data_IF_381284945071
#
_entry.id   IF_381284945071
#
_cell.length_a   1.000
_cell.length_b   1.000
_cell.length_c   1.000
_cell.angle_alpha   90.00
_cell.angle_beta   90.00
_cell.angle_gamma   90.00
#
_symmetry.space_group_name_H-M   'P 1'
#
loop_
_entity.id
_entity.type
_entity.pdbx_description
1 polymer ?
#
# COMPACT_ATOMS: atom_id res chain seq x y z
N UNK A 1 -33.97 20.27 -0.11
CA UNK A 1 -33.24 18.99 0.56
C UNK A 1 -31.81 19.31 0.40
N UNK A 2 -31.06 19.46 1.91
CA UNK A 2 -29.84 19.80 1.94
C UNK A 2 -29.15 18.59 1.11
N UNK A 3 -29.70 17.71 0.99
CA UNK A 3 -28.64 16.22 0.42
C UNK A 3 -28.29 16.40 -1.19
N UNK A 4 -29.76 17.10 -1.62
CA UNK A 4 -29.66 17.06 -3.13
C UNK A 4 -28.44 18.40 -3.56
N UNK A 5 -28.85 19.29 -2.60
CA UNK A 5 -27.80 20.36 -2.81
C UNK A 5 -26.52 19.81 -3.05
N UNK A 6 -26.28 19.24 -1.58
CA UNK A 6 -24.89 18.56 -1.72
C UNK A 6 -24.39 18.14 -2.89
N UNK A 7 -25.25 17.03 -3.30
CA UNK A 7 -25.15 15.99 -4.40
C UNK A 7 -24.68 16.83 -5.61
N UNK A 8 -25.44 18.21 -5.94
CA UNK A 8 -25.13 19.33 -6.64
C UNK A 8 -23.77 19.74 -6.73
N UNK A 9 -23.27 20.07 -5.50
CA UNK A 9 -22.14 20.59 -4.99
C UNK A 9 -20.71 19.62 -5.57
N UNK A 10 -21.18 18.57 -4.79
CA UNK A 10 -20.00 17.30 -5.57
C UNK A 10 -19.75 17.05 -6.70
N UNK A 11 -21.09 17.09 -7.48
CA UNK A 11 -21.07 16.86 -8.95
C UNK A 11 -21.46 15.10 -9.45
N UNK A 12 -22.01 14.69 -8.00
CA UNK A 12 -22.55 13.39 -7.76
C UNK A 12 -23.77 13.29 -9.06
N UNK A 13 -23.70 12.48 -10.17
CA UNK A 13 -24.79 12.54 -11.54
C UNK A 13 -24.99 11.14 -11.53
N UNK A 14 -24.30 9.90 -11.44
CA UNK A 14 -24.48 8.73 -12.15
C UNK A 14 -25.18 7.76 -10.75
N UNK A 15 -24.62 7.74 -9.34
CA UNK A 15 -25.09 6.66 -8.64
C UNK A 15 -24.88 7.54 -7.26
N UNK A 16 -26.28 8.10 -7.02
CA UNK A 16 -26.51 8.65 -5.50
C UNK A 16 -26.32 8.00 -4.60
N UNK A 17 -26.11 7.64 -3.16
CA UNK A 17 -25.40 6.70 -1.75
C UNK A 17 -26.93 7.17 -1.35
N UNK A 18 -27.60 5.79 -0.95
CA UNK A 18 -28.31 5.78 0.14
C UNK A 18 -28.20 6.75 1.42
N UNK A 19 -28.87 7.42 2.27
CA UNK A 19 -28.97 8.50 3.34
C UNK A 19 -29.57 7.75 3.80
N UNK A 20 -29.43 7.23 5.36
CA UNK A 20 -29.96 6.83 6.80
C UNK A 20 -29.56 7.15 7.62
N UNK A 21 -30.27 7.44 8.54
CA UNK A 21 -30.56 7.90 10.19
C UNK A 21 -29.89 6.81 11.05
N UNK A 22 -29.09 6.56 12.45
CA UNK A 22 -29.20 5.96 13.34
C UNK A 22 -28.37 6.57 14.48
N UNK A 23 -29.43 6.06 15.24
CA UNK A 23 -29.05 6.74 17.11
C UNK A 23 -27.97 6.16 17.73
N UNK A 24 -27.12 4.74 17.09
CA UNK A 24 -26.20 4.23 17.10
C UNK A 24 -24.79 4.55 17.33
N UNK A 25 -25.08 5.50 16.10
CA UNK A 25 -23.49 6.49 15.76
C UNK A 25 -23.22 7.37 16.50
N UNK A 26 -22.11 7.66 16.46
CA UNK A 26 -21.52 8.80 17.26
C UNK A 26 -20.66 10.03 16.11
N UNK A 27 -20.80 9.54 15.16
CA UNK A 27 -20.25 10.04 13.81
C UNK A 27 -20.80 9.85 12.80
N UNK A 28 -20.91 10.76 11.36
CA UNK A 28 -21.24 10.16 10.30
C UNK A 28 -20.48 9.41 9.85
N UNK A 29 -20.76 8.22 8.64
CA UNK A 29 -19.70 7.02 8.66
C UNK A 29 -20.42 6.94 6.72
N UNK A 30 -19.67 6.63 5.99
CA UNK A 30 -19.93 5.91 4.66
C UNK A 30 -19.67 4.23 4.60
N UNK A 31 -20.62 3.47 4.38
CA UNK A 31 -20.22 1.80 4.71
C UNK A 31 -20.65 0.93 3.00
N UNK A 32 -19.86 0.26 2.85
CA UNK A 32 -19.98 -0.10 1.64
C UNK A 32 -18.95 -0.16 0.36
N UNK A 33 -18.41 -0.69 -0.17
CA UNK A 33 -17.57 -0.85 -1.53
C UNK A 33 -18.32 -0.31 -2.69
N UNK A 34 -18.95 -1.58 -3.37
CA UNK A 34 -19.75 -1.46 -4.30
C UNK A 34 -21.03 -0.94 -4.29
N UNK A 35 -21.85 -0.45 -3.29
CA UNK A 35 -23.23 -0.45 -2.87
C UNK A 35 -23.17 0.51 -1.56
N UNK A 36 -22.29 1.44 -1.61
CA UNK A 36 -22.53 2.59 -0.72
C UNK A 36 -23.30 3.33 -0.22
N UNK A 37 -23.52 3.16 1.21
CA UNK A 37 -24.89 3.96 1.93
C UNK A 37 -24.01 4.67 3.34
N UNK A 38 -24.43 6.39 3.07
CA UNK A 38 -24.33 6.94 4.18
C UNK A 38 -24.92 6.86 5.27
N UNK A 39 -24.75 6.65 6.21
CA UNK A 39 -25.33 6.94 7.57
C UNK A 39 -24.97 8.49 8.65
N UNK A 40 -25.96 8.65 9.32
CA UNK A 40 -25.86 10.17 9.63
C UNK A 40 -26.36 9.71 11.07
N UNK A 41 -25.55 10.65 12.13
CA UNK A 41 -26.42 10.09 13.62
C UNK A 41 -27.19 10.61 13.52
N UNK A 42 -28.72 10.60 14.23
CA UNK A 42 -29.73 11.85 14.65
C UNK A 42 -29.86 12.62 15.33
N UNK A 43 -28.63 12.92 15.87
CA UNK A 43 -28.05 13.92 17.02
C UNK A 43 -27.94 15.26 15.79
N UNK A 44 -27.01 14.47 14.45
CA UNK A 44 -26.79 15.41 13.81
C UNK A 44 -28.18 16.32 12.97
N UNK A 45 -28.80 15.22 12.50
CA UNK A 45 -29.42 15.69 11.40
C UNK A 45 -30.65 16.19 12.26
N UNK A 46 -31.31 16.26 13.41
CA UNK A 46 -32.32 16.90 14.09
C UNK A 46 -31.36 17.71 14.63
N UNK A 47 -30.71 18.71 14.61
CA UNK A 47 -30.15 19.53 15.06
C UNK A 47 -30.19 19.28 17.13
N UNK A 48 -29.78 18.09 17.53
CA UNK A 48 -29.52 18.38 18.88
C UNK A 48 -28.28 18.29 19.28
N UNK A 49 -28.05 18.96 20.48
CA UNK A 49 -26.82 19.86 21.19
C UNK A 49 -26.07 21.14 20.14
N UNK A 50 -24.83 21.15 19.95
CA UNK A 50 -24.66 22.38 19.68
C UNK A 50 -24.32 22.28 17.65
N UNK A 51 -24.95 21.27 17.42
CA UNK A 51 -25.25 21.31 15.69
C UNK A 51 -26.32 22.01 15.04
N UNK A 52 -25.50 22.61 14.04
CA UNK A 52 -26.60 23.23 12.91
C UNK A 52 -27.09 22.53 11.95
N UNK A 53 -28.03 23.38 10.71
CA UNK A 53 -27.82 22.68 9.96
C UNK A 53 -27.32 23.39 8.68
N UNK A 54 -26.20 24.14 8.91
CA UNK A 54 -24.61 24.33 8.44
C UNK A 54 -23.48 23.50 8.43
N UNK A 55 -23.72 22.69 9.58
CA UNK A 55 -22.96 21.74 10.29
C UNK A 55 -23.28 20.50 9.37
N UNK A 56 -24.73 19.91 9.31
CA UNK A 56 -25.31 18.83 8.97
C UNK A 56 -24.42 18.80 6.77
N UNK A 57 -24.75 20.02 6.52
CA UNK A 57 -24.24 20.08 5.23
C UNK A 57 -22.80 20.21 4.92
N UNK A 58 -21.90 20.94 5.88
CA UNK A 58 -20.44 20.39 6.08
C UNK A 58 -20.25 18.78 5.88
N UNK A 59 -20.96 18.16 6.83
CA UNK A 59 -20.72 16.89 7.32
C UNK A 59 -21.10 15.94 5.91
N UNK A 60 -22.05 15.98 5.33
CA UNK A 60 -22.47 15.55 4.29
C UNK A 60 -21.34 15.97 2.98
N UNK A 61 -20.95 16.66 3.16
CA UNK A 61 -20.35 17.09 2.02
C UNK A 61 -18.92 16.51 2.15
N UNK A 62 -18.21 16.47 3.31
CA UNK A 62 -17.18 15.71 3.62
C UNK A 62 -17.44 14.34 3.37
N UNK A 63 -18.56 13.56 3.60
CA UNK A 63 -18.99 12.09 3.47
C UNK A 63 -19.33 11.83 1.68
N UNK A 64 -19.90 12.82 1.32
CA UNK A 64 -19.87 12.93 -0.09
C UNK A 64 -18.78 12.67 -0.64
N UNK A 65 -17.57 13.29 -0.78
CA UNK A 65 -16.44 13.57 -1.36
C UNK A 65 -15.47 11.93 -0.87
N UNK A 66 -15.56 11.43 0.14
CA UNK A 66 -15.31 10.18 0.43
C UNK A 66 -15.75 9.35 -0.78
N UNK A 67 -16.84 8.99 -0.60
CA UNK A 67 -17.93 8.62 -1.72
C UNK A 67 -17.07 8.85 -3.51
N UNK A 68 -17.08 10.40 -3.66
CA UNK A 68 -16.74 10.61 -4.76
C UNK A 68 -15.15 9.76 -5.18
N UNK A 69 -14.40 9.65 -4.03
CA UNK A 69 -12.90 9.44 -4.15
C UNK A 69 -13.21 7.86 -4.09
N UNK A 70 -14.03 6.91 -4.00
CA UNK A 70 -13.76 5.73 -3.56
C UNK A 70 -12.94 5.26 -2.44
N UNK A 71 -13.07 6.06 -1.40
CA UNK A 71 -12.05 5.83 -0.62
C UNK A 71 -12.48 4.79 0.48
N UNK A 72 -13.70 3.66 0.03
CA UNK A 72 -14.06 2.29 1.23
C UNK A 72 -13.26 1.15 0.36
N UNK A 73 -13.36 1.37 -1.30
CA UNK A 73 -12.41 0.57 -1.96
C UNK A 73 -11.07 0.71 -2.09
N UNK A 74 -10.53 2.07 -1.71
CA UNK A 74 -8.96 2.28 -1.17
C UNK A 74 -8.71 1.83 -0.14
N UNK A 75 -9.64 1.89 1.07
CA UNK A 75 -9.39 0.96 2.18
C UNK A 75 -9.17 -0.21 2.13
N UNK A 76 -10.21 -0.99 1.53
CA UNK A 76 -10.05 -2.51 1.28
C UNK A 76 -8.76 -2.96 0.41
N UNK A 77 -8.35 -2.34 -0.35
CA UNK A 77 -6.96 -2.96 -0.54
C UNK A 77 -6.01 -2.27 0.35
N UNK A 78 -5.81 -1.46 1.23
CA UNK A 78 -5.09 -0.91 2.39
C UNK A 78 -5.37 -2.26 3.37
N UNK A 79 -6.37 -2.66 3.65
CA UNK A 79 -6.71 -3.55 4.26
C UNK A 79 -5.96 -5.29 4.12
N UNK A 80 -5.78 -5.35 2.76
CA UNK A 80 -5.14 -7.01 2.27
C UNK A 80 -3.90 -6.11 2.06
N UNK A 81 -3.23 -5.41 1.90
CA UNK A 81 -1.70 -5.26 2.16
C UNK A 81 -1.30 -5.37 3.32
N UNK A 82 -1.87 -4.76 4.00
CA UNK A 82 -1.94 -4.54 5.75
C UNK A 82 -1.81 -6.44 6.25
N UNK A 83 -2.64 -6.92 5.46
CA UNK A 83 -2.52 -8.80 5.73
C UNK A 83 -1.19 -9.00 5.04
N UNK A 84 -1.18 -8.90 3.90
CA UNK A 84 -0.06 -9.60 3.20
C UNK A 84 1.21 -9.45 3.83
N UNK A 85 1.52 -8.20 4.10
CA UNK A 85 3.01 -7.09 4.71
C UNK A 85 2.92 -6.86 6.55
N UNK A 86 2.24 -7.69 6.61
CA UNK A 86 1.66 -7.56 7.85
C UNK A 86 3.30 -7.28 9.19
N UNK A 87 4.29 -8.04 8.88
CA UNK A 87 5.37 -7.88 9.23
C UNK A 87 6.81 -7.07 8.91
N UNK A 88 6.06 -5.73 8.00
CA UNK A 88 7.15 -4.78 7.50
C UNK A 88 6.26 -3.59 7.43
N UNK A 89 7.56 -3.32 8.85
CA UNK A 89 7.23 -1.88 9.44
C UNK A 89 6.79 -0.53 8.85
N UNK A 90 7.74 -0.62 7.56
CA UNK A 90 7.65 0.64 6.88
C UNK A 90 6.43 0.45 5.99
N UNK A 91 5.43 -0.46 5.83
CA UNK A 91 4.65 -0.54 4.91
C UNK A 91 3.27 0.12 5.91
N UNK A 92 3.10 -0.63 6.96
CA UNK A 92 2.31 -0.69 7.62
C UNK A 92 2.40 1.00 8.22
N UNK A 93 3.56 1.14 8.37
CA UNK A 93 3.46 2.98 8.56
C UNK A 93 3.49 3.92 7.09
N UNK A 94 3.72 3.65 5.96
CA UNK A 94 3.07 4.42 4.80
C UNK A 94 1.59 3.85 4.80
N UNK A 95 0.66 2.92 4.97
CA UNK A 95 -0.37 2.79 4.72
C UNK A 95 -1.06 3.71 5.86
N UNK A 96 -0.50 3.79 7.45
CA UNK A 96 -1.11 4.17 8.40
C UNK A 96 -1.01 5.96 7.61
N UNK A 97 0.11 6.46 7.38
CA UNK A 97 0.24 8.29 6.47
C UNK A 97 -0.80 8.37 5.36
N UNK A 98 -0.80 7.27 4.67
CA UNK A 98 -1.84 7.49 3.74
C UNK A 98 -3.13 7.26 4.42
N UNK A 99 -3.60 6.72 4.89
CA UNK A 99 -5.21 7.13 5.63
C UNK A 99 -5.31 8.45 6.37
N UNK A 100 -4.16 9.18 6.81
CA UNK A 100 -4.29 10.64 7.37
C UNK A 100 -4.44 11.42 6.35
N UNK A 101 -3.56 11.14 5.09
CA UNK A 101 -3.49 12.33 4.05
C UNK A 101 -4.24 11.96 3.04
N UNK A 102 -5.48 11.13 3.20
CA UNK A 102 -6.93 10.87 2.55
C UNK A 102 -8.09 11.64 3.26
N UNK A 103 -7.88 12.08 4.23
CA UNK A 103 -8.69 12.99 5.49
C UNK A 103 -8.01 14.47 5.04
N UNK A 104 -7.40 14.57 4.79
CA UNK A 104 -6.58 16.25 4.50
C UNK A 104 -7.02 16.31 3.18
N UNK A 105 -6.70 15.31 2.27
CA UNK A 105 -7.02 15.42 0.74
C UNK A 105 -8.99 15.33 0.57
N UNK A 106 -9.61 15.04 1.43
CA UNK A 106 -10.79 15.21 1.64
C UNK A 106 -11.59 16.54 2.40
N UNK A 107 -11.05 17.60 3.24
CA UNK A 107 -11.00 18.44 3.71
C UNK A 107 -11.09 19.84 2.97
N UNK A 108 -9.37 18.94 1.62
CA UNK A 108 -9.69 20.20 1.03
C UNK A 108 -10.02 20.44 -0.60
N UNK A 109 -11.09 19.39 -0.83
CA UNK A 109 -11.70 18.71 -1.64
C UNK A 109 -13.27 19.66 -1.85
N UNK A 110 -13.90 19.40 -0.33
CA UNK A 110 -14.80 19.91 0.47
C UNK A 110 -14.45 21.03 0.25
N UNK A 111 -13.80 22.15 1.07
CA UNK A 111 -13.44 23.58 0.34
C UNK A 111 -13.24 23.89 -0.56
N UNK A 112 -12.68 23.09 -1.70
CA UNK A 112 -13.28 23.59 -2.89
C UNK A 112 -14.13 23.60 -3.60
N UNK A 113 -15.39 23.20 -2.82
CA UNK A 113 -16.84 23.09 -3.29
C UNK A 113 -17.57 24.36 -2.58
N UNK A 114 -16.83 24.82 -1.50
CA UNK A 114 -17.44 25.14 -0.16
C UNK A 114 -16.79 27.13 -0.65
N UNK A 115 -15.94 27.02 -1.37
CA UNK A 115 -14.70 28.45 -1.12
C UNK A 115 -13.98 29.02 0.10
N UNK A 116 -13.18 29.72 0.19
CA UNK A 116 -12.45 30.23 1.02
C UNK A 116 -12.75 30.61 2.37
N UNK A 117 -14.11 31.14 2.06
CA UNK A 117 -14.83 31.88 2.63
C UNK A 117 -15.62 31.20 4.14
N UNK A 118 -15.46 29.84 3.82
CA UNK A 118 -16.26 28.82 4.24
C UNK A 118 -15.53 28.14 5.32
N UNK A 119 -13.85 28.26 5.41
CA UNK A 119 -12.97 27.71 6.16
C UNK A 119 -12.91 27.72 7.66
N UNK A 120 -12.99 28.34 8.23
CA UNK A 120 -13.20 28.88 9.35
C UNK A 120 -14.32 28.31 9.84
N UNK A 121 -15.87 28.28 9.34
CA UNK A 121 -16.66 27.62 9.62
C UNK A 121 -16.81 26.00 9.19
N UNK A 122 -16.03 25.69 8.41
CA UNK A 122 -16.09 24.21 8.37
C UNK A 122 -15.21 23.56 9.27
N UNK A 123 -14.28 24.26 9.46
CA UNK A 123 -12.86 23.85 10.84
C UNK A 123 -13.49 23.57 12.56
N UNK A 124 -14.91 24.61 12.42
CA UNK A 124 -15.36 24.93 13.79
C UNK A 124 -16.37 23.38 13.41
N UNK A 125 -16.85 22.95 12.55
CA UNK A 125 -17.70 21.78 12.21
C UNK A 125 -17.19 20.40 12.54
N UNK A 126 -15.63 20.56 12.25
CA UNK A 126 -14.83 19.39 11.51
C UNK A 126 -14.04 18.95 13.47
N UNK A 127 -14.07 20.49 14.16
CA UNK A 127 -14.05 20.26 15.70
C UNK A 127 -14.96 19.93 16.59
N UNK A 128 -16.11 19.93 16.68
CA UNK A 128 -17.47 19.40 17.16
C UNK A 128 -17.62 18.05 16.83
N UNK A 129 -17.31 17.60 15.20
CA UNK A 129 -17.63 15.98 15.01
C UNK A 129 -16.39 15.31 15.95
N UNK A 130 -15.54 16.19 15.84
CA UNK A 130 -14.20 15.28 16.91
C UNK A 130 -14.60 15.20 18.18
N UNK A 131 -15.14 16.21 18.81
CA UNK A 131 -15.31 16.49 20.37
C UNK A 131 -16.33 15.52 20.55
N UNK A 132 -17.40 15.20 19.62
CA UNK A 132 -18.66 14.13 20.32
C UNK A 132 -18.11 12.41 20.15
N UNK A 133 -17.42 12.59 19.19
CA UNK A 133 -16.42 11.02 18.93
C UNK A 133 -15.26 11.04 20.31
N UNK A 134 -14.50 12.07 20.80
CA UNK A 134 -14.11 11.46 21.59
C UNK A 134 -14.81 11.89 23.18
N UNK A 135 -15.90 12.06 23.14
CA UNK A 135 -16.49 11.53 24.65
C UNK A 135 -17.31 10.61 24.38
N UNK A 136 -17.57 10.16 23.38
CA UNK A 136 -18.36 8.36 23.35
C UNK A 136 -16.81 7.14 23.15
N UNK A 137 -15.57 7.63 23.43
CA UNK A 137 -14.59 6.64 23.59
C UNK A 137 -14.01 6.41 24.45
N UNK A 138 -14.19 5.69 25.40
CA UNK A 138 -12.80 5.79 27.11
C UNK A 138 -11.97 4.48 26.82
N UNK A 139 -11.21 4.77 25.71
CA UNK A 139 -10.35 3.87 24.92
C UNK A 139 -8.69 4.92 25.15
N UNK A 140 -7.80 4.19 25.80
CA UNK A 140 -6.46 4.16 26.05
C UNK A 140 -5.82 5.44 25.76
N UNK A 141 -5.03 6.19 26.29
CA UNK A 141 -4.14 7.25 25.94
C UNK A 141 -3.33 7.35 24.91
N UNK A 142 -2.66 6.19 24.22
CA UNK A 142 -1.83 6.63 23.40
C UNK A 142 -2.73 6.42 21.78
N UNK A 143 -3.72 5.84 21.55
CA UNK A 143 -4.44 6.68 20.45
C UNK A 143 -5.06 8.03 20.50
N UNK A 144 -4.93 8.75 21.50
CA UNK A 144 -5.78 10.17 22.02
C UNK A 144 -4.83 10.58 21.52
N UNK A 145 -3.46 10.96 21.63
CA UNK A 145 -2.18 11.89 21.36
C UNK A 145 -2.35 11.68 19.55
N UNK A 146 -2.48 10.50 18.81
CA UNK A 146 -2.04 10.52 17.68
C UNK A 146 -3.49 11.19 16.75
N UNK A 147 -4.68 11.24 17.09
CA UNK A 147 -5.81 11.52 16.84
C UNK A 147 -5.80 13.20 17.11
N UNK A 148 -5.19 13.51 18.54
CA UNK A 148 -5.29 15.11 18.58
C UNK A 148 -3.92 15.86 17.28
N UNK A 149 -3.02 14.99 17.20
CA UNK A 149 -2.21 15.37 16.38
C UNK A 149 -2.53 15.85 15.02
N UNK A 150 -3.61 14.66 14.63
CA UNK A 150 -4.23 14.59 13.00
C UNK A 150 -5.65 15.86 12.96
N UNK A 151 -5.96 16.16 13.95
CA UNK A 151 -7.35 16.92 14.34
C UNK A 151 -6.16 18.35 13.56
N UNK A 152 -5.02 18.31 14.60
CA UNK A 152 -4.31 19.45 15.02
C UNK A 152 -4.12 20.26 13.33
N UNK A 153 -3.31 18.94 12.37
CA UNK A 153 -2.76 18.96 11.28
C UNK A 153 -3.78 19.47 10.42
N UNK A 154 -5.38 18.85 10.33
CA UNK A 154 -6.16 19.25 9.34
C UNK A 154 -6.89 20.42 9.68
N UNK A 155 -7.14 21.24 10.61
CA UNK A 155 -7.52 22.43 11.03
C UNK A 155 -6.28 23.19 11.02
N UNK A 156 -5.15 22.95 10.73
CA UNK A 156 -3.93 23.80 9.86
C UNK A 156 -3.73 24.05 8.72
N UNK A 157 -4.39 22.76 8.19
CA UNK A 157 -4.31 22.63 6.33
C UNK A 157 -5.94 23.37 6.08
N UNK A 158 -6.83 23.50 6.99
CA UNK A 158 -7.97 23.57 6.62
C UNK A 158 -7.75 25.44 6.67
N UNK A 159 -7.36 26.34 7.68
CA UNK A 159 -7.01 27.52 7.34
C UNK A 159 -6.22 28.17 6.84
N UNK A 160 -5.08 27.35 6.47
CA UNK A 160 -4.21 27.73 5.34
C UNK A 160 -4.34 27.73 4.21
N UNK A 161 -6.04 27.16 4.03
CA UNK A 161 -6.61 26.63 2.56
C UNK A 161 -6.22 27.42 1.14
N UNK A 162 -5.42 27.05 0.66
CA UNK A 162 -5.46 27.95 -1.03
C UNK A 162 -6.01 27.35 -1.93
N UNK A 163 -6.97 27.47 -2.95
CA UNK A 163 -7.79 26.37 -3.85
C UNK A 163 -6.42 26.42 -4.68
N UNK A 164 -6.51 25.02 -5.53
CA UNK A 164 -5.83 24.06 -6.45
C UNK A 164 -5.85 24.44 -7.60
N UNK A 165 -5.28 25.39 -8.41
CA UNK A 165 -5.77 25.46 -9.90
C UNK A 165 -5.22 24.72 -10.73
N UNK A 166 -5.75 24.68 -11.81
CA UNK A 166 -5.74 23.31 -12.90
C UNK A 166 -4.51 23.42 -13.19
N UNK A 167 -3.24 24.28 -12.69
CA UNK A 167 -1.94 24.29 -13.82
C UNK A 167 -1.17 22.91 -12.57
N UNK A 168 -1.72 23.17 -11.25
CA UNK A 168 -0.96 22.76 -10.08
C UNK A 168 -1.44 21.20 -10.27
N UNK A 169 -3.06 21.00 -10.75
CA UNK A 169 -3.31 19.65 -10.64
C UNK A 169 -2.73 18.46 -11.83
N UNK A 170 -2.42 19.22 -13.28
CA UNK A 170 -1.68 18.99 -14.46
C UNK A 170 -0.02 18.82 -14.03
N UNK A 171 0.57 19.97 -12.95
CA UNK A 171 2.00 19.43 -12.43
C UNK A 171 2.19 17.89 -12.02
N UNK A 172 1.14 17.66 -10.93
CA UNK A 172 0.91 16.71 -10.00
C UNK A 172 0.80 15.37 -11.15
N UNK A 173 -0.34 15.39 -12.33
CA UNK A 173 -0.64 14.26 -12.88
C UNK A 173 0.65 13.88 -13.89
N UNK A 174 1.54 14.97 -14.30
CA UNK A 174 2.80 14.38 -15.20
C UNK A 174 4.07 14.18 -14.43
N UNK A 175 4.20 14.64 -12.89
CA UNK A 175 4.96 14.12 -12.28
C UNK A 175 4.89 12.72 -11.72
N UNK A 176 3.61 12.42 -11.66
CA UNK A 176 2.96 10.69 -11.50
C UNK A 176 3.48 10.03 -12.32
N UNK A 177 2.81 10.50 -14.11
CA UNK A 177 3.27 9.69 -14.43
C UNK A 177 4.71 9.56 -14.85
N UNK A 178 5.64 10.45 -15.03
CA UNK A 178 6.96 10.57 -15.08
C UNK A 178 7.35 9.44 -14.21
N UNK A 179 7.07 9.11 -12.49
CA UNK A 179 7.11 8.11 -11.94
C UNK A 179 7.13 6.58 -12.35
N UNK A 180 5.87 6.64 -12.99
CA UNK A 180 5.43 5.48 -13.25
C UNK A 180 6.14 4.97 -14.14
N UNK A 181 6.49 5.98 -15.37
CA UNK A 181 7.36 5.64 -16.67
C UNK A 181 8.50 5.02 -16.54
N UNK A 182 9.31 5.57 -15.37
CA UNK A 182 10.54 4.98 -14.47
C UNK A 182 10.59 3.88 -14.26
N UNK A 183 9.73 3.69 -13.25
CA UNK A 183 9.46 2.23 -12.81
C UNK A 183 9.23 1.43 -13.62
N UNK A 184 8.11 1.63 -15.08
CA UNK A 184 7.97 0.62 -15.58
C UNK A 184 9.38 0.01 -16.89
N UNK A 185 10.29 1.40 -16.91
CA UNK A 185 11.26 1.40 -17.75
C UNK A 185 12.74 0.53 -16.98
N UNK A 186 12.87 0.97 -15.60
CA UNK A 186 13.70 0.29 -14.74
C UNK A 186 13.44 -1.00 -13.99
N UNK A 187 12.13 -2.03 -14.44
CA UNK A 187 11.73 -3.01 -13.89
C UNK A 187 12.26 -3.67 -14.81
N UNK A 188 12.56 -3.41 -16.07
CA UNK A 188 12.82 -4.60 -16.80
C UNK A 188 14.64 -4.83 -16.53
N UNK A 189 15.28 -3.34 -16.34
CA UNK A 189 16.42 -3.15 -16.44
C UNK A 189 17.35 -4.07 -15.56
N UNK A 190 16.17 -4.28 -14.37
CA UNK A 190 16.67 -4.80 -13.46
C UNK A 190 17.17 -6.71 -14.10
N UNK A 191 16.07 -7.07 -14.22
CA UNK A 191 15.65 -8.39 -14.84
C UNK A 191 17.11 -8.46 -15.61
N UNK A 192 17.31 -7.95 -16.24
CA UNK A 192 18.36 -7.93 -17.56
C UNK A 192 20.32 -7.53 -16.71
N UNK A 193 20.03 -6.71 -15.97
CA UNK A 193 21.25 -6.81 -14.95
C UNK A 193 21.54 -8.02 -14.55
N UNK A 194 20.28 -9.14 -14.24
CA UNK A 194 20.98 -9.79 -13.31
C UNK A 194 20.87 -11.37 -14.07
N UNK A 195 20.80 -11.02 -15.41
CA UNK A 195 20.64 -12.09 -16.62
C UNK A 195 22.25 -12.09 -17.61
N UNK A 196 23.35 -11.73 -16.29
CA UNK A 196 24.71 -11.74 -16.75
C UNK A 196 25.69 -12.95 -17.14
N UNK A 197 24.90 -13.75 -18.04
CA UNK A 197 25.24 -14.78 -18.70
C UNK A 197 26.99 -14.76 -19.03
N UNK A 198 27.57 -14.38 -18.24
CA UNK A 198 28.84 -14.94 -18.42
C UNK A 198 28.94 -16.11 -17.72
N UNK A 199 29.29 -16.82 -19.12
CA UNK A 199 29.40 -18.48 -19.59
C UNK A 199 30.84 -18.39 -19.05
N UNK A 200 31.30 -18.93 -17.63
CA UNK A 200 32.38 -19.49 -17.31
C UNK A 200 33.04 -20.54 -18.57
N UNK A 201 33.68 -20.58 -19.09
CA UNK A 201 34.12 -20.97 -19.94
C UNK A 201 35.30 -22.05 -19.68
N UNK A 202 34.91 -23.52 -19.74
CA UNK A 202 35.55 -24.62 -19.29
C UNK A 202 36.74 -24.46 -19.95
N UNK A 203 37.07 -24.06 -20.82
CA UNK A 203 37.81 -24.40 -22.20
C UNK A 203 39.22 -24.45 -21.60
N UNK A 204 40.18 -24.01 -20.48
CA UNK A 204 41.27 -24.09 -19.99
C UNK A 204 41.41 -25.50 -18.97
N UNK A 205 40.27 -25.87 -18.73
CA UNK A 205 40.13 -26.99 -17.57
C UNK A 205 40.43 -28.60 -18.42
N UNK A 206 41.22 -29.58 -18.03
CA UNK A 206 41.35 -30.85 -18.45
C UNK A 206 40.15 -31.88 -18.26
N UNK A 207 39.26 -31.60 -19.43
CA UNK A 207 38.17 -32.26 -19.59
C UNK A 207 37.94 -33.63 -20.25
N UNK A 208 37.54 -34.26 -19.84
CA UNK A 208 37.30 -35.87 -20.18
C UNK A 208 35.13 -36.25 -20.21
N UNK A 209 35.07 -36.36 -21.28
CA UNK A 209 33.45 -36.47 -21.86
C UNK A 209 32.80 -37.63 -21.37
N UNK A 210 32.29 -38.53 -20.26
CA UNK A 210 31.61 -39.13 -19.63
C UNK A 210 30.23 -39.62 -20.64
N UNK A 211 30.30 -40.77 -20.97
CA UNK A 211 28.94 -41.21 -21.30
C UNK A 211 28.26 -41.87 -20.09
N UNK A 212 27.20 -41.16 -19.75
CA UNK A 212 26.28 -41.63 -19.01
C UNK A 212 24.74 -41.94 -19.72
N UNK A 213 24.73 -41.79 -20.86
CA UNK A 213 23.24 -42.35 -21.17
C UNK A 213 22.27 -43.22 -20.82
N UNK A 214 22.87 -44.24 -20.38
CA UNK A 214 22.05 -45.33 -19.98
C UNK A 214 21.44 -44.85 -18.28
N UNK A 215 22.28 -43.77 -17.65
CA UNK A 215 21.45 -43.74 -16.58
C UNK A 215 21.05 -42.36 -16.83
N UNK A 216 20.66 -41.65 -17.39
CA UNK A 216 20.20 -40.26 -17.63
C UNK A 216 18.92 -40.83 -18.45
N UNK A 217 18.77 -41.59 -19.19
CA UNK A 217 17.35 -41.82 -20.41
C UNK A 217 16.12 -41.36 -20.14
N UNK A 218 15.80 -40.78 -18.97
CA UNK A 218 14.78 -40.55 -18.69
C UNK A 218 14.37 -39.50 -18.10
N UNK A 219 15.72 -38.93 -17.43
CA UNK A 219 16.46 -37.17 -17.30
C UNK A 219 17.37 -36.58 -17.98
N UNK A 220 16.53 -35.26 -18.13
CA UNK A 220 17.52 -34.12 -19.11
C UNK A 220 18.58 -33.34 -18.03
N UNK A 221 19.32 -34.33 -17.69
CA UNK A 221 20.62 -33.08 -16.59
C UNK A 221 22.14 -33.67 -17.15
N UNK A 222 22.63 -32.86 -15.96
CA UNK A 222 24.05 -32.99 -16.66
C UNK A 222 24.61 -33.30 -15.39
N UNK A 223 25.99 -34.16 -15.70
CA UNK A 223 26.80 -34.15 -14.29
C UNK A 223 28.15 -34.17 -14.87
N UNK A 224 28.57 -33.54 -13.54
CA UNK A 224 30.38 -33.36 -13.73
C UNK A 224 30.49 -33.44 -12.54
N UNK A 225 31.78 -33.61 -12.55
CA UNK A 225 33.40 -34.33 -11.19
C UNK A 225 34.23 -34.23 -11.42
N UNK A 226 34.82 -33.44 -10.36
CA UNK A 226 36.40 -33.07 -9.96
C UNK A 226 37.24 -34.02 -9.76
N UNK A 227 37.87 -34.89 -10.38
CA UNK A 227 39.21 -35.41 -9.57
C UNK A 227 40.03 -34.63 -9.19
N UNK A 228 40.64 -34.09 -8.08
CA UNK A 228 41.14 -33.49 -7.49
C UNK A 228 42.98 -33.85 -7.45
N UNK A 229 42.74 -35.68 -7.09
CA UNK A 229 44.64 -35.80 -7.51
C UNK A 229 45.02 -36.05 -8.54
N UNK A 230 43.80 -36.01 -10.01
CA UNK A 230 44.79 -35.65 -11.36
C UNK A 230 44.41 -34.41 -12.03
N UNK A 231 44.15 -33.59 -11.25
CA UNK A 231 43.35 -32.45 -11.68
C UNK A 231 42.63 -32.40 -12.82
N UNK A 232 41.55 -33.15 -13.14
CA UNK A 232 40.35 -33.86 -14.43
C UNK A 232 39.19 -33.47 -13.89
N UNK A 233 38.50 -33.18 -15.11
CA UNK A 233 36.97 -32.90 -14.39
C UNK A 233 36.51 -33.98 -15.71
N UNK A 234 35.48 -34.48 -15.36
CA UNK A 234 34.80 -35.81 -15.91
C UNK A 234 33.21 -34.85 -16.43
N UNK A 235 32.86 -34.77 -17.42
CA UNK A 235 31.70 -34.32 -17.44
C UNK A 235 30.68 -34.96 -18.49
N UNK A 236 29.43 -35.52 -18.35
CA UNK A 236 28.30 -35.47 -18.84
C UNK A 236 27.39 -34.60 -19.66
N UNK A 237 27.36 -34.28 -20.28
CA UNK A 237 26.07 -33.41 -21.15
C UNK A 237 26.69 -31.99 -20.94
N UNK A 238 28.24 -31.54 -21.45
CA UNK A 238 28.53 -30.41 -21.57
C UNK A 238 28.05 -29.16 -21.18
N UNK A 239 27.36 -29.14 -23.06
CA UNK A 239 26.40 -28.34 -22.70
C UNK A 239 25.27 -27.66 -21.88
N UNK A 240 24.85 -28.70 -21.51
CA UNK A 240 23.82 -28.39 -20.12
C UNK A 240 24.69 -28.44 -18.93
N UNK A 241 25.94 -28.49 -18.29
CA UNK A 241 26.75 -28.34 -17.56
C UNK A 241 27.01 -26.27 -17.60
N UNK A 242 26.94 -26.10 -18.73
CA UNK A 242 27.22 -24.54 -18.52
C UNK A 242 26.30 -23.87 -18.78
N UNK A 243 24.35 -24.43 -18.65
CA UNK A 243 23.47 -23.71 -18.66
C UNK A 243 23.24 -23.26 -17.17
N UNK A 244 23.15 -22.03 -17.01
CA UNK A 244 22.62 -21.30 -15.37
C UNK A 244 21.52 -22.26 -14.97
N UNK A 245 21.06 -22.81 -13.90
CA UNK A 245 19.50 -22.81 -12.99
C UNK A 245 19.48 -22.28 -12.10
N UNK A 246 18.38 -21.99 -11.33
CA UNK A 246 18.14 -21.75 -10.12
C UNK A 246 18.77 -22.66 -9.35
N UNK A 247 19.40 -21.91 -7.90
CA UNK A 247 19.74 -23.00 -7.32
C UNK A 247 19.08 -23.58 -6.29
N UNK A 248 17.72 -23.12 -5.85
CA UNK A 248 16.80 -24.02 -5.68
C UNK A 248 17.40 -24.36 -4.29
N UNK A 249 16.80 -25.54 -3.58
CA UNK A 249 17.64 -26.09 -2.19
C UNK A 249 18.82 -26.17 -2.40
N UNK A 250 19.74 -26.25 -3.39
CA UNK A 250 21.19 -26.33 -3.37
C UNK A 250 22.10 -24.95 -2.72
N UNK A 251 20.92 -23.55 -2.36
CA UNK A 251 21.67 -22.96 -1.36
C UNK A 251 21.40 -23.12 -0.08
N UNK A 252 20.85 -24.09 0.91
CA UNK A 252 21.21 -24.44 2.17
C UNK A 252 22.77 -25.17 1.96
N UNK A 253 23.05 -25.78 0.71
CA UNK A 253 25.03 -25.98 1.04
C UNK A 253 25.58 -24.78 1.69
N UNK A 254 25.37 -23.77 0.53
CA UNK A 254 26.62 -22.16 1.59
C UNK A 254 25.97 -22.11 2.94
N UNK A 255 24.60 -22.14 3.12
CA UNK A 255 24.40 -22.07 4.77
C UNK A 255 24.99 -22.64 5.59
N UNK A 256 25.34 -24.15 5.13
CA UNK A 256 25.62 -25.50 6.09
C UNK A 256 27.32 -25.45 5.98
N UNK A 257 28.14 -24.66 4.95
CA UNK A 257 29.23 -24.21 4.79
C UNK A 257 29.56 -23.11 6.02
N UNK A 258 28.62 -21.96 5.80
CA UNK A 258 29.10 -20.66 6.60
C UNK A 258 28.88 -21.30 8.05
N UNK A 259 28.02 -21.78 8.21
CA UNK A 259 27.78 -22.36 9.61
C UNK A 259 28.85 -23.14 10.50
N UNK A 260 29.42 -23.73 9.68
CA UNK A 260 30.64 -24.77 10.05
C UNK A 260 31.60 -23.80 9.58
N UNK A 261 32.04 -22.87 9.27
CA UNK A 261 33.34 -21.76 9.12
C UNK A 261 32.94 -20.95 10.60
N UNK A 262 31.65 -20.66 10.99
CA UNK A 262 31.90 -19.85 12.04
C UNK A 262 31.35 -20.99 13.37
N UNK A 263 31.70 -22.07 13.07
CA UNK A 263 31.81 -22.90 14.42
C UNK A 263 30.24 -22.97 14.86
N UNK A 264 29.24 -22.19 14.48
CA UNK A 264 27.70 -22.60 14.32
C UNK A 264 27.17 -24.43 14.53
N UNK A 265 27.68 -24.96 13.66
CA UNK A 265 27.59 -26.50 13.87
C UNK A 265 28.96 -27.28 13.60
N UNK A 266 28.84 -28.22 14.20
CA UNK A 266 30.36 -28.91 13.91
C UNK A 266 29.91 -30.40 12.89
N UNK A 267 31.12 -30.96 12.68
CA UNK A 267 31.42 -32.10 11.41
C UNK A 267 30.21 -33.19 11.97
N UNK A 268 30.34 -33.65 14.04
CA UNK A 268 30.04 -34.42 14.52
C UNK A 268 28.13 -34.26 15.10
N UNK A 269 27.72 -33.17 14.81
CA UNK A 269 26.41 -33.06 14.79
C UNK A 269 25.40 -34.06 14.17
N UNK A 270 25.07 -34.64 14.64
CA UNK A 270 24.19 -35.72 13.92
C UNK A 270 22.71 -35.17 14.20
N UNK A 271 21.53 -35.22 12.98
CA UNK A 271 20.45 -34.75 13.40
C UNK A 271 19.09 -35.78 13.56
#
# INVERSE_FOLDING_TARGET
>A
NIYSECLELCNVRRYKPKLYYSSALSGAVIVGVFRPVIYIPRQINDCISDYTITDLRHILLHELQHFKRRDNAVNMFICIFCILYWFNPVVIYTLHTARHDREKACDNDVLQCLGQNYAAKYGQTILRAAASRFSSSSSLSFKSKSRKNLLKTRLQLIVDFKPITNREKRKCIYAFSIIILLMTVCAPLSVYALDDTQYKDFAPMNLESLDLSSYFSDYNGCFALYDKGNDKWYIYNQDKALYRTSPDSTYKIYDAVMALEHGIITSDNSF
#
